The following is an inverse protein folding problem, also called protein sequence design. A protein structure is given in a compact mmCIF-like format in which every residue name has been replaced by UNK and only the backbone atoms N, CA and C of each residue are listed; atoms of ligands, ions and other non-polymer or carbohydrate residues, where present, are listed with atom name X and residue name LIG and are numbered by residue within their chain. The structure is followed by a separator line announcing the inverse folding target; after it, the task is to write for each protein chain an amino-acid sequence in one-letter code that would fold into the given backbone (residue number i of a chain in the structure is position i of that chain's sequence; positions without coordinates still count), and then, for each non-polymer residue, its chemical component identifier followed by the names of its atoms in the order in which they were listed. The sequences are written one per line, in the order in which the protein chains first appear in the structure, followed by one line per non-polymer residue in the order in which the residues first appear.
data_IF_404408146387
#
_entry.id   IF_404408146387
#
_cell.length_a   1.000
_cell.length_b   1.000
_cell.length_c   1.000
_cell.angle_alpha   90.00
_cell.angle_beta   90.00
_cell.angle_gamma   90.00
#
_symmetry.space_group_name_H-M   'P 1'
#
loop_
_entity.id
_entity.type
_entity.pdbx_description
1 polymer ?
#
# COMPACT_ATOMS: atom_id res chain seq x y z
N UNK A 1 -5.34 1.73 24.89
CA UNK A 1 -5.61 0.32 25.63
C UNK A 1 -6.41 -0.22 24.42
N UNK A 2 -6.09 -1.59 24.26
CA UNK A 2 -7.01 -2.13 23.26
C UNK A 2 -8.32 -2.50 23.50
N UNK A 3 -9.44 -2.29 22.79
CA UNK A 3 -10.25 -2.75 23.26
C UNK A 3 -11.42 -4.05 22.65
N UNK A 4 -10.37 -5.10 23.64
CA UNK A 4 -11.21 -6.78 23.46
C UNK A 4 -12.35 -6.99 24.15
N UNK A 5 -12.50 -8.00 24.00
CA UNK A 5 -13.98 -8.65 24.14
C UNK A 5 -14.04 -8.63 25.98
N UNK A 6 -15.06 -8.11 26.60
CA UNK A 6 -15.18 -8.49 27.98
C UNK A 6 -15.48 -10.10 28.40
N UNK A 7 -15.37 -10.14 29.75
CA UNK A 7 -15.63 -11.55 29.89
C UNK A 7 -17.00 -12.31 30.45
N UNK A 8 -17.85 -11.12 30.22
CA UNK A 8 -19.27 -11.37 29.65
C UNK A 8 -19.57 -11.83 27.95
N UNK A 9 -18.44 -11.16 27.18
CA UNK A 9 -18.78 -11.56 25.97
C UNK A 9 -18.19 -12.71 25.45
N UNK A 10 -16.95 -13.17 25.99
CA UNK A 10 -16.22 -14.49 25.32
C UNK A 10 -16.69 -15.20 25.44
N UNK A 11 -16.53 -16.26 24.69
CA UNK A 11 -17.04 -17.76 24.87
C UNK A 11 -16.90 -18.66 26.04
N UNK A 12 -17.23 -19.56 27.17
CA UNK A 12 -17.03 -19.89 28.01
C UNK A 12 -16.06 -20.54 27.45
N UNK A 13 -15.23 -21.27 26.67
CA UNK A 13 -14.38 -22.19 26.58
C UNK A 13 -12.95 -21.51 26.58
N UNK A 14 -13.09 -20.18 25.91
CA UNK A 14 -11.83 -19.70 25.74
C UNK A 14 -11.16 -18.57 27.11
N UNK A 15 -10.09 -18.23 27.04
CA UNK A 15 -9.13 -17.21 27.75
C UNK A 15 -7.74 -16.51 26.81
N UNK A 16 -7.97 -15.24 27.02
CA UNK A 16 -7.06 -14.63 26.01
C UNK A 16 -5.64 -15.25 26.72
N UNK A 17 -4.48 -15.79 25.70
CA UNK A 17 -3.45 -15.91 26.17
C UNK A 17 -2.75 -14.70 27.03
N UNK A 18 -2.32 -14.78 27.88
CA UNK A 18 -1.09 -13.99 28.56
C UNK A 18 -0.28 -12.99 28.06
N UNK A 19 0.65 -13.20 26.93
CA UNK A 19 1.22 -13.04 26.34
C UNK A 19 0.21 -11.94 25.05
N UNK A 20 -0.86 -11.95 24.71
CA UNK A 20 -1.47 -11.26 23.74
C UNK A 20 -2.28 -10.03 24.41
N UNK A 21 -2.47 -10.32 25.65
CA UNK A 21 -2.61 -9.73 26.98
C UNK A 21 -1.62 -8.07 27.17
N UNK A 22 -0.35 -9.30 27.19
CA UNK A 22 0.90 -7.89 27.38
C UNK A 22 0.84 -7.22 26.14
N UNK A 23 0.57 -7.62 24.99
CA UNK A 23 0.76 -6.97 23.70
C UNK A 23 -0.22 -5.68 23.65
N UNK A 24 -1.57 -6.06 24.01
CA UNK A 24 -2.82 -5.52 23.76
C UNK A 24 -2.57 -4.35 25.10
N UNK A 25 -2.23 -4.38 25.94
CA UNK A 25 -1.48 -3.58 27.39
C UNK A 25 -0.64 -2.34 26.45
N UNK A 26 0.48 -2.62 25.36
CA UNK A 26 1.49 -1.87 25.54
C UNK A 26 0.72 -1.31 24.18
N UNK A 27 0.04 -1.17 23.32
CA UNK A 27 -1.15 -0.33 22.24
C UNK A 27 -0.42 -0.74 20.81
N UNK A 28 0.93 -1.89 20.91
CA UNK A 28 0.94 -2.48 19.98
C UNK A 28 -0.36 -3.52 19.21
N UNK A 29 -0.59 -2.82 18.44
CA UNK A 29 -1.82 -3.56 17.64
C UNK A 29 -1.90 -3.52 16.37
N UNK A 30 -0.96 -2.87 15.90
CA UNK A 30 -0.42 -2.42 14.15
C UNK A 30 0.16 -3.57 13.67
N UNK A 31 0.25 -4.53 12.90
CA UNK A 31 1.65 -5.29 12.75
C UNK A 31 1.08 -5.52 10.95
N UNK A 32 1.07 -4.26 10.11
CA UNK A 32 1.22 -4.55 8.54
C UNK A 32 1.53 -5.36 8.02
N UNK A 33 0.67 -6.72 7.21
CA UNK A 33 -0.66 -6.48 6.94
C UNK A 33 -1.59 -6.75 8.08
N UNK A 34 -1.24 -7.13 9.50
CA UNK A 34 -2.24 -7.97 10.09
C UNK A 34 -2.51 -6.23 11.54
N UNK A 35 -3.27 -6.59 11.25
CA UNK A 35 -4.24 -5.53 12.48
C UNK A 35 -5.10 -6.49 13.18
N UNK A 36 -4.64 -5.92 15.00
CA UNK A 36 -5.59 -6.63 15.87
C UNK A 36 -6.90 -5.86 16.08
N UNK A 37 -7.92 -6.92 15.89
CA UNK A 37 -9.48 -6.42 16.06
C UNK A 37 -9.76 -6.02 17.18
N UNK A 38 -10.44 -4.64 17.66
CA UNK A 38 -10.57 -4.20 18.56
C UNK A 38 -12.24 -3.76 18.36
N UNK A 39 -12.83 -3.19 19.70
CA UNK A 39 -14.14 -2.81 20.01
C UNK A 39 -14.99 -3.13 18.62
N UNK A 40 -15.80 -2.43 18.23
CA UNK A 40 -17.21 -2.78 17.61
C UNK A 40 -16.88 -3.65 16.35
N UNK A 41 -15.58 -3.37 15.90
CA UNK A 41 -15.00 -4.56 14.84
C UNK A 41 -14.59 -5.93 15.09
N UNK A 42 -14.02 -6.13 16.51
CA UNK A 42 -13.81 -6.73 16.91
C UNK A 42 -15.41 -8.22 17.13
N UNK A 43 -16.20 -6.99 17.63
CA UNK A 43 -17.51 -7.76 17.63
C UNK A 43 -18.27 -8.29 16.60
N UNK A 44 -18.05 -7.11 15.76
CA UNK A 44 -18.81 -7.49 14.29
C UNK A 44 -18.60 -8.71 13.75
N UNK A 45 -16.91 -9.18 13.94
CA UNK A 45 -16.23 -9.84 13.11
C UNK A 45 -16.57 -11.19 13.82
N UNK A 46 -16.41 -11.35 15.11
CA UNK A 46 -16.90 -12.35 16.03
C UNK A 46 -18.00 -13.15 15.46
N UNK A 47 -19.07 -12.01 15.40
CA UNK A 47 -20.53 -12.34 15.17
C UNK A 47 -20.88 -12.88 13.50
N UNK A 48 -20.24 -12.10 12.58
CA UNK A 48 -19.81 -12.34 11.44
C UNK A 48 -19.44 -14.15 10.96
N UNK A 49 -18.31 -14.38 11.71
CA UNK A 49 -17.30 -15.35 11.45
C UNK A 49 -18.60 -16.79 11.90
N UNK A 50 -18.96 -16.81 13.05
CA UNK A 50 -20.23 -17.53 13.79
C UNK A 50 -21.27 -17.68 12.85
N UNK A 51 -21.60 -16.64 12.26
CA UNK A 51 -22.57 -16.87 11.21
C UNK A 51 -22.47 -17.69 9.77
N UNK A 52 -20.74 -17.51 9.36
CA UNK A 52 -20.76 -17.81 8.63
C UNK A 52 -20.02 -19.53 8.44
N UNK A 53 -20.21 -19.58 9.53
CA UNK A 53 -19.04 -21.09 10.25
C UNK A 53 -19.86 -21.48 11.01
N UNK A 54 -20.69 -22.12 10.97
CA UNK A 54 -21.85 -22.41 12.51
C UNK A 54 -21.16 -23.62 12.97
N UNK A 55 -20.94 -24.62 11.80
CA UNK A 55 -19.82 -25.76 12.26
C UNK A 55 -18.94 -25.88 13.27
N UNK A 56 -17.79 -24.06 13.25
CA UNK A 56 -16.69 -24.50 13.91
C UNK A 56 -16.69 -23.08 14.98
N UNK A 57 -16.30 -23.08 16.17
CA UNK A 57 -16.57 -22.50 17.09
C UNK A 57 -15.03 -21.41 17.50
N UNK A 58 -14.93 -20.53 16.17
CA UNK A 58 -13.69 -19.63 16.23
C UNK A 58 -14.21 -18.49 16.88
N UNK A 59 -12.89 -17.61 17.26
CA UNK A 59 -12.79 -16.44 17.68
C UNK A 59 -11.87 -15.57 17.29
N UNK A 60 -12.04 -14.90 16.25
CA UNK A 60 -11.05 -13.94 15.73
C UNK A 60 -10.44 -12.87 16.79
N UNK A 61 -9.31 -12.64 16.27
CA UNK A 61 -8.43 -11.35 16.92
C UNK A 61 -7.63 -11.05 16.43
N UNK A 62 -7.39 -11.24 14.80
CA UNK A 62 -6.48 -10.72 13.81
C UNK A 62 -7.26 -10.58 12.70
N UNK A 63 -7.24 -9.81 12.19
CA UNK A 63 -7.41 -9.36 10.63
C UNK A 63 -5.88 -9.32 9.12
N UNK A 64 -6.06 -9.77 7.96
CA UNK A 64 -5.02 -8.90 7.36
C UNK A 64 -5.42 -7.95 6.47
N UNK A 65 -5.48 -6.79 5.71
CA UNK A 65 -5.52 -5.55 5.44
C UNK A 65 -5.61 -6.07 3.82
N UNK A 66 -4.75 -6.67 3.41
CA UNK A 66 -4.58 -6.92 1.75
C UNK A 66 -5.34 -7.73 0.85
N UNK A 67 -6.05 -9.17 2.15
CA UNK A 67 -6.92 -9.66 2.07
C UNK A 67 -7.93 -10.01 2.54
N UNK A 68 -9.13 -11.38 2.83
CA UNK A 68 -9.90 -11.92 3.97
C UNK A 68 -9.21 -12.96 4.74
N UNK A 69 -8.22 -12.70 5.02
CA UNK A 69 -7.74 -14.01 6.03
C UNK A 69 -7.40 -13.06 7.17
N UNK A 70 -8.34 -13.43 8.13
CA UNK A 70 -8.08 -14.00 9.87
C UNK A 70 -7.45 -14.76 10.53
N UNK A 71 -6.96 -14.11 12.03
CA UNK A 71 -6.39 -15.17 12.77
C UNK A 71 -7.32 -15.64 13.80
N UNK A 72 -7.33 -17.13 14.09
CA UNK A 72 -8.65 -17.09 15.32
C UNK A 72 -8.02 -18.04 16.21
N UNK A 73 -8.51 -18.28 17.26
CA UNK A 73 -8.70 -19.48 18.28
C UNK A 73 -9.32 -20.52 17.85
N UNK A 74 -9.54 -21.30 18.02
CA UNK A 74 -10.46 -22.21 17.92
C UNK A 74 -10.85 -23.53 18.95
N UNK A 75 -11.58 -23.59 19.72
CA UNK A 75 -12.35 -24.58 20.54
C UNK A 75 -11.71 -26.15 20.45
N UNK A 76 -11.02 -26.34 21.28
CA UNK A 76 -10.48 -27.94 21.55
C UNK A 76 -9.17 -28.06 20.74
N UNK A 77 -8.07 -27.04 20.34
CA UNK A 77 -7.42 -26.72 19.46
C UNK A 77 -6.10 -26.68 20.29
N UNK A 78 -6.27 -26.10 21.53
CA UNK A 78 -5.03 -25.80 22.35
C UNK A 78 -5.10 -24.38 21.96
N UNK A 79 -3.98 -24.00 22.34
CA UNK A 79 -2.95 -22.37 21.96
C UNK A 79 -2.74 -22.31 20.97
N UNK A 80 -3.00 -23.25 19.67
CA UNK A 80 -3.22 -22.78 18.07
C UNK A 80 -3.96 -21.32 17.95
N UNK A 81 -3.09 -20.87 16.78
CA UNK A 81 -3.47 -19.61 15.87
C UNK A 81 -3.97 -20.36 14.58
N UNK A 82 -5.17 -20.39 14.08
CA UNK A 82 -6.19 -20.80 12.84
C UNK A 82 -5.56 -19.83 12.26
N UNK A 83 -5.14 -19.73 10.43
CA UNK A 83 -5.48 -18.58 9.71
C UNK A 83 -6.42 -19.23 8.96
N UNK A 84 -8.01 -18.60 8.24
CA UNK A 84 -8.74 -18.40 7.80
C UNK A 84 -9.25 -17.88 7.02
N UNK A 85 -9.64 -17.73 5.60
CA UNK A 85 -10.01 -16.84 4.92
C UNK A 85 -11.66 -16.62 4.98
N UNK A 86 -12.37 -15.65 5.42
CA UNK A 86 -13.18 -15.45 5.98
C UNK A 86 -14.42 -15.86 5.54
N UNK A 87 -14.44 -15.87 3.95
CA UNK A 87 -15.37 -15.29 2.52
C UNK A 87 -15.21 -16.39 2.57
N UNK A 88 -14.56 -17.72 2.65
CA UNK A 88 -14.31 -18.72 1.89
C UNK A 88 -15.73 -19.45 2.00
N UNK A 89 -15.89 -20.48 0.98
CA UNK A 89 -16.64 -21.28 1.34
C UNK A 89 -16.64 -22.35 2.77
N UNK A 90 -17.46 -23.09 3.11
CA UNK A 90 -17.12 -23.81 4.54
C UNK A 90 -16.73 -25.12 3.64
N UNK A 91 -15.64 -25.52 4.59
CA UNK A 91 -14.61 -26.84 4.40
C UNK A 91 -13.12 -26.04 3.39
N UNK A 92 -12.88 -24.95 2.91
CA UNK A 92 -12.10 -24.07 2.05
C UNK A 92 -11.75 -23.37 2.70
N UNK A 93 -12.12 -22.90 3.94
CA UNK A 93 -11.49 -21.40 4.94
C UNK A 93 -10.13 -21.68 5.33
N UNK A 94 -9.40 -23.04 5.87
CA UNK A 94 -8.04 -23.12 6.51
C UNK A 94 -7.36 -22.89 5.42
N UNK A 95 -6.27 -21.95 5.88
CA UNK A 95 -4.78 -21.17 5.30
C UNK A 95 -3.61 -21.53 6.20
N UNK A 96 -3.46 -21.56 7.03
CA UNK A 96 -2.30 -22.51 7.74
C UNK A 96 -2.64 -21.94 9.46
N UNK A 97 -1.73 -22.90 9.98
CA UNK A 97 -1.70 -22.93 11.47
C UNK A 97 -0.34 -22.73 11.85
N UNK A 98 -0.65 -22.23 13.42
CA UNK A 98 0.32 -22.11 13.95
C UNK A 98 0.42 -22.42 15.69
N UNK A 99 1.69 -23.31 15.75
CA UNK A 99 1.58 -24.20 17.54
C UNK A 99 1.19 -22.92 18.72
N UNK A 100 1.44 -21.83 18.11
CA UNK A 100 1.24 -21.23 19.49
C UNK A 100 0.93 -19.44 18.62
N UNK A 101 0.60 -18.69 20.05
CA UNK A 101 0.49 -16.98 19.77
C UNK A 101 1.89 -17.07 19.44
N UNK A 102 2.90 -16.89 20.17
CA UNK A 102 4.25 -16.65 19.95
C UNK A 102 4.60 -16.61 18.64
N UNK A 103 4.62 -17.93 18.04
CA UNK A 103 4.89 -18.28 16.86
C UNK A 103 4.02 -17.64 15.87
N UNK A 104 2.99 -17.34 15.90
CA UNK A 104 2.32 -16.44 14.80
C UNK A 104 2.55 -15.23 15.03
N UNK A 105 2.95 -14.63 16.24
CA UNK A 105 3.28 -13.37 16.19
C UNK A 105 4.53 -13.12 15.64
N UNK A 106 5.49 -14.05 15.77
CA UNK A 106 6.79 -14.08 15.16
C UNK A 106 6.94 -13.88 13.53
N UNK A 107 5.96 -14.88 13.31
CA UNK A 107 5.84 -14.93 11.00
C UNK A 107 5.34 -13.81 11.22
N UNK A 108 4.59 -12.88 11.77
CA UNK A 108 3.87 -11.31 11.17
C UNK A 108 4.67 -10.30 12.04
N UNK A 109 5.58 -10.31 12.53
CA UNK A 109 6.73 -9.64 13.32
C UNK A 109 8.02 -9.41 11.55
N UNK A 110 8.21 -10.84 11.38
CA UNK A 110 9.02 -10.92 10.26
C UNK A 110 8.66 -10.50 9.29
N UNK A 111 7.09 -10.66 8.55
CA UNK A 111 6.64 -10.55 7.65
C UNK A 111 6.51 -8.93 7.77
N UNK A 112 6.04 -8.10 8.79
CA UNK A 112 5.68 -6.88 8.40
C UNK A 112 6.91 -6.05 8.22
N UNK A 113 8.27 -6.81 8.66
CA UNK A 113 9.57 -5.99 8.05
C UNK A 113 9.67 -6.23 6.75
N UNK A 114 9.06 -7.52 5.97
CA UNK A 114 9.48 -7.24 4.84
C UNK A 114 7.82 -6.89 4.24
N UNK A 115 6.50 -6.35 4.37
CA UNK A 115 5.57 -6.27 4.18
C UNK A 115 5.88 -4.39 3.38
N UNK A 116 4.95 -4.45 1.91
CA UNK A 116 5.68 -3.47 1.29
C UNK A 116 4.50 -2.41 1.17
N UNK A 117 3.10 -2.68 2.12
CA UNK A 117 2.04 -1.80 2.00
C UNK A 117 1.57 -1.62 1.17
N UNK A 118 0.12 -0.68 1.22
CA UNK A 118 0.05 0.41 0.14
C UNK A 118 0.66 1.31 0.31
N UNK A 119 0.84 1.91 -1.07
CA UNK A 119 1.90 3.49 -1.32
C UNK A 119 1.04 4.32 -0.39
N UNK A 120 1.99 4.66 0.91
CA UNK A 120 1.76 6.05 1.47
C UNK A 120 2.81 7.39 1.48
N UNK A 121 2.35 8.48 1.50
CA UNK A 121 3.41 9.62 0.91
C UNK A 121 3.39 10.32 2.48
N UNK A 122 4.46 10.89 2.90
CA UNK A 122 4.33 11.42 4.29
C UNK A 122 5.17 12.80 3.34
N UNK A 123 4.58 13.73 4.04
CA UNK A 123 4.79 15.12 4.18
C UNK A 123 4.11 15.56 2.55
N UNK A 124 2.87 14.86 2.48
CA UNK A 124 1.81 15.43 1.17
C UNK A 124 1.15 16.94 1.73
N UNK A 125 0.77 17.85 0.92
CA UNK A 125 -0.25 18.60 1.05
C UNK A 125 -1.60 17.92 1.20
N UNK A 126 -2.39 18.98 1.85
CA UNK A 126 -4.11 18.82 1.50
C UNK A 126 -4.08 18.10 0.84
N UNK A 127 -5.69 17.21 0.15
CA UNK A 127 -5.64 16.06 -1.03
C UNK A 127 -5.86 17.35 -2.14
N UNK A 128 -5.59 17.31 -3.62
CA UNK A 128 -5.86 17.95 -4.56
C UNK A 128 -7.27 17.95 -5.22
N UNK A 129 -8.01 19.21 -4.81
CA UNK A 129 -9.38 19.40 -4.98
C UNK A 129 -9.77 19.07 -6.89
N UNK A 130 -11.00 19.14 -7.51
CA UNK A 130 -11.51 18.44 -8.61
C UNK A 130 -10.73 20.10 -9.32
N UNK A 131 -10.56 20.88 -8.89
CA UNK A 131 -10.11 21.91 -9.69
C UNK A 131 -8.99 22.26 -10.05
N UNK A 132 -8.07 21.60 -8.78
CA UNK A 132 -6.80 21.61 -9.31
C UNK A 132 -6.07 20.59 -10.28
N UNK A 133 -7.35 19.28 -10.23
CA UNK A 133 -7.24 18.30 -11.42
C UNK A 133 -7.42 19.24 -12.45
N UNK A 134 -8.36 19.54 -12.75
CA UNK A 134 -8.90 20.06 -14.04
C UNK A 134 -7.99 21.34 -14.52
N UNK A 135 -7.27 22.26 -13.61
CA UNK A 135 -6.24 22.87 -13.81
C UNK A 135 -5.06 21.95 -14.34
N UNK A 136 -4.74 21.07 -13.88
CA UNK A 136 -3.53 20.11 -14.74
C UNK A 136 -4.27 19.33 -15.95
N UNK A 137 -5.30 19.29 -15.83
CA UNK A 137 -5.84 18.21 -17.15
C UNK A 137 -5.96 19.55 -18.56
N UNK A 138 -5.94 20.38 -18.00
CA UNK A 138 -6.00 21.48 -19.33
C UNK A 138 -4.57 21.79 -19.52
N UNK A 139 -3.73 21.20 -19.05
CA UNK A 139 -2.10 21.37 -19.50
C UNK A 139 -2.02 20.34 -20.45
N UNK A 140 -2.88 19.39 -20.43
CA UNK A 140 -2.59 18.20 -21.48
C UNK A 140 -3.81 18.09 -22.87
N UNK A 141 -2.81 17.46 -23.79
CA UNK A 141 -3.20 16.89 -24.78
C UNK A 141 -4.37 16.01 -25.09
N UNK A 142 -4.07 14.80 -23.69
CA UNK A 142 -4.80 13.68 -23.53
C UNK A 142 -4.96 13.54 -22.00
N UNK A 143 -6.35 12.65 -21.88
CA UNK A 143 -6.54 12.58 -20.35
C UNK A 143 -5.37 12.32 -19.16
N UNK A 144 -5.39 12.62 -18.18
CA UNK A 144 -4.21 12.14 -17.32
C UNK A 144 -5.33 10.68 -16.74
N UNK A 145 -3.79 10.22 -16.47
CA UNK A 145 -4.00 8.57 -15.94
C UNK A 145 -5.07 8.84 -14.72
N UNK A 146 -6.02 7.75 -14.57
CA UNK A 146 -6.79 7.62 -13.62
C UNK A 146 -6.01 7.20 -12.33
N UNK A 147 -5.30 6.76 -12.25
CA UNK A 147 -4.51 6.25 -10.81
C UNK A 147 -3.60 7.62 -10.32
N UNK A 148 -2.84 8.31 -11.61
CA UNK A 148 -2.56 9.70 -10.83
C UNK A 148 -3.56 10.65 -10.63
N UNK A 149 -4.71 11.02 -11.28
CA UNK A 149 -5.69 11.47 -10.16
C UNK A 149 -5.70 11.39 -8.95
N UNK A 150 -6.27 9.86 -8.82
CA UNK A 150 -6.39 8.99 -7.16
C UNK A 150 -5.60 9.30 -6.59
N UNK A 151 -3.95 8.88 -6.74
CA UNK A 151 -3.11 9.47 -5.85
C UNK A 151 -3.21 10.73 -5.40
N UNK A 152 -3.23 12.10 -6.33
CA UNK A 152 -3.58 13.13 -6.06
C UNK A 152 -4.26 14.06 -5.34
N UNK A 153 -6.06 13.07 -5.39
CA UNK A 153 -7.22 13.67 -4.19
C UNK A 153 -6.57 13.17 -3.36
N UNK A 154 -5.93 12.13 -3.09
CA UNK A 154 -5.13 11.12 -1.34
C UNK A 154 -3.87 11.92 -1.26
N UNK A 155 -3.37 12.16 -1.78
CA UNK A 155 -1.82 12.88 -1.76
C UNK A 155 -1.17 14.14 -2.53
N UNK A 156 -1.75 15.28 -2.17
CA UNK A 156 -0.98 16.33 -3.04
C UNK A 156 0.52 16.44 -2.93
N UNK A 157 1.46 15.60 -3.81
CA UNK A 157 2.89 15.29 -3.51
C UNK A 157 3.25 14.75 -2.03
N UNK A 158 4.65 14.94 -2.16
CA UNK A 158 5.10 13.88 -0.45
C UNK A 158 5.76 12.89 -1.22
N UNK A 159 6.54 12.42 -0.02
CA UNK A 159 7.64 11.34 -0.07
C UNK A 159 6.86 9.93 0.01
N UNK A 160 7.10 9.23 -1.11
CA UNK A 160 6.66 7.95 -0.91
C UNK A 160 7.42 6.65 0.10
N UNK A 161 6.61 6.11 0.80
CA UNK A 161 6.88 5.20 1.53
C UNK A 161 6.38 3.30 0.75
N UNK A 162 7.08 2.48 0.31
CA UNK A 162 8.47 2.80 0.07
C UNK A 162 8.76 3.90 -0.97
N UNK A 163 9.87 4.03 -0.81
CA UNK A 163 10.80 4.75 -2.34
C UNK A 163 11.74 4.88 -3.00
N UNK A 164 11.19 3.61 -3.05
CA UNK A 164 11.72 2.98 -4.86
C UNK A 164 10.86 2.34 -5.57
N UNK A 165 11.10 2.18 -6.67
CA UNK A 165 10.58 1.59 -7.63
C UNK A 165 11.31 0.65 -8.63
N UNK A 166 10.43 -0.11 -9.48
CA UNK A 166 11.58 -1.25 -10.04
C UNK A 166 10.87 -1.54 -11.16
N UNK A 167 11.51 -1.88 -12.46
CA UNK A 167 11.38 -2.93 -13.68
C UNK A 167 12.09 -4.36 -13.26
N UNK A 168 11.83 -5.07 -14.82
CA UNK A 168 12.17 -6.31 -14.46
C UNK A 168 13.52 -6.51 -14.46
N UNK A 169 14.86 -5.64 -14.37
CA UNK A 169 16.40 -5.17 -14.47
C UNK A 169 16.76 -4.46 -13.28
N UNK A 170 16.21 -3.56 -12.88
CA UNK A 170 16.80 -2.47 -11.83
C UNK A 170 15.54 -2.17 -11.02
N UNK A 171 15.97 -1.14 -9.87
CA UNK A 171 15.34 -0.87 -9.08
C UNK A 171 16.17 0.79 -8.83
N UNK A 172 14.61 1.54 -8.89
CA UNK A 172 15.03 3.03 -9.28
C UNK A 172 15.18 3.57 -7.82
N UNK A 173 15.26 5.06 -7.49
CA UNK A 173 15.32 5.66 -6.21
C UNK A 173 14.33 6.05 -6.85
N UNK A 174 13.28 6.80 -5.81
CA UNK A 174 12.14 7.99 -5.94
C UNK A 174 12.03 8.99 -4.49
N UNK A 175 12.60 10.35 -4.70
CA UNK A 175 12.84 10.96 -3.45
C UNK A 175 11.51 11.30 -3.27
N UNK A 176 10.56 12.17 -3.92
CA UNK A 176 9.19 12.88 -3.87
C UNK A 176 8.82 12.79 -5.26
N UNK A 177 7.39 12.82 -4.87
CA UNK A 177 6.03 13.40 -6.04
C UNK A 177 5.77 14.83 -5.69
N UNK A 178 5.74 15.61 -6.95
CA UNK A 178 5.67 16.56 -7.00
C UNK A 178 4.28 17.84 -6.59
N UNK A 179 4.04 18.17 -5.83
CA UNK A 179 2.60 18.59 -5.81
C UNK A 179 1.57 18.69 -7.24
N UNK A 180 0.54 19.11 -7.18
CA UNK A 180 0.06 19.95 -8.86
C UNK A 180 0.04 21.05 -8.99
N UNK A 181 0.70 21.89 -8.03
CA UNK A 181 0.69 22.98 -8.30
C UNK A 181 2.64 23.20 -9.15
N UNK A 182 3.19 22.14 -8.58
CA UNK A 182 5.08 22.33 -8.86
C UNK A 182 4.49 21.47 -10.17
N UNK A 183 4.02 20.45 -10.71
CA UNK A 183 3.98 19.42 -11.91
C UNK A 183 3.57 21.12 -12.88
N UNK A 184 2.92 21.81 -12.76
CA UNK A 184 2.40 22.99 -13.35
C UNK A 184 3.47 24.30 -14.02
N UNK A 185 4.29 23.99 -13.08
CA UNK A 185 5.00 24.93 -13.01
C UNK A 185 6.53 24.50 -13.69
N UNK A 186 6.94 23.02 -13.04
CA UNK A 186 7.96 22.05 -14.17
C UNK A 186 7.78 22.26 -15.38
N UNK A 187 6.33 21.50 -15.66
CA UNK A 187 5.74 21.16 -17.42
C UNK A 187 6.19 22.50 -18.02
N UNK A 188 5.85 24.11 -17.47
CA UNK A 188 6.58 24.96 -18.01
C UNK A 188 7.80 25.35 -18.35
N UNK A 189 9.00 24.91 -17.56
CA UNK A 189 10.09 24.88 -17.24
C UNK A 189 11.53 24.03 -18.27
N UNK A 190 10.78 23.15 -17.80
CA UNK A 190 11.60 22.40 -19.20
C UNK A 190 11.81 22.82 -20.63
N UNK A 191 12.69 22.66 -21.18
CA UNK A 191 13.12 23.10 -22.33
C UNK A 191 13.12 21.56 -23.05
N UNK A 192 13.39 21.77 -24.44
CA UNK A 192 13.87 20.54 -25.36
C UNK A 192 15.22 19.91 -25.10
N UNK A 193 16.25 20.57 -24.55
CA UNK A 193 18.09 19.90 -23.86
C UNK A 193 17.46 19.34 -23.06
N UNK A 194 16.59 19.46 -22.12
CA UNK A 194 16.12 18.74 -20.74
C UNK A 194 15.58 17.57 -20.87
N UNK A 195 15.00 17.44 -22.04
CA UNK A 195 13.86 16.01 -22.60
C UNK A 195 14.71 15.10 -23.54
N UNK A 196 14.06 13.41 -22.98
CA UNK A 196 14.92 12.81 -23.90
C UNK A 196 15.42 12.69 -25.62
N UNK A 197 16.28 12.13 -25.75
CA UNK A 197 16.01 12.10 -27.39
C UNK A 197 14.74 11.73 -28.50
N UNK A 198 14.24 12.53 -29.09
CA UNK A 198 12.81 12.42 -29.58
C UNK A 198 11.67 13.15 -28.79
N UNK A 199 11.42 13.38 -27.85
CA UNK A 199 10.69 14.35 -27.24
C UNK A 199 10.22 15.58 -27.40
N UNK A 200 9.91 16.13 -27.43
CA UNK A 200 9.39 17.51 -27.73
C UNK A 200 8.95 18.20 -26.39
N UNK A 201 9.15 19.61 -26.33
CA UNK A 201 8.41 20.49 -25.44
C UNK A 201 6.55 20.26 -25.20
N UNK A 202 6.46 20.12 -23.96
CA UNK A 202 4.91 19.44 -23.69
C UNK A 202 4.85 18.28 -24.43
N UNK A 203 5.13 17.24 -24.47
CA UNK A 203 5.03 15.87 -24.63
C UNK A 203 5.53 14.89 -23.42
N UNK A 204 6.03 15.35 -22.59
CA UNK A 204 6.09 14.68 -20.94
C UNK A 204 5.69 15.67 -19.54
N UNK A 205 5.12 15.29 -19.02
CA UNK A 205 4.10 15.62 -17.86
C UNK A 205 5.31 15.41 -16.46
N UNK A 206 6.44 15.86 -16.12
CA UNK A 206 6.92 15.60 -15.11
C UNK A 206 6.02 15.57 -13.37
N UNK A 207 6.12 14.68 -12.15
CA UNK A 207 5.40 14.40 -12.05
C UNK A 207 5.86 13.46 -10.66
N UNK A 208 7.26 13.32 -10.36
CA UNK A 208 8.23 13.41 -9.20
C UNK A 208 9.64 13.00 -9.95
N UNK A 209 10.19 13.28 -8.88
CA UNK A 209 12.29 13.18 -9.33
C UNK A 209 12.28 12.08 -8.02
N UNK A 210 13.92 12.08 -8.75
CA UNK A 210 15.05 11.31 -7.71
C UNK A 210 15.63 11.94 -6.59
N UNK A 211 16.92 11.00 -5.90
CA UNK A 211 17.34 12.35 -4.87
C UNK A 211 18.66 12.68 -6.27
N UNK A 212 18.95 12.53 -7.52
CA UNK A 212 20.02 12.71 -8.19
C UNK A 212 19.75 13.97 -9.38
N UNK A 213 18.54 14.08 -9.36
CA UNK A 213 17.98 15.21 -10.37
C UNK A 213 17.20 13.96 -11.79
N UNK A 214 17.31 13.05 -11.84
CA UNK A 214 16.13 11.82 -12.44
C UNK A 214 14.93 12.35 -12.79
N UNK A 215 13.79 12.64 -13.28
CA UNK A 215 12.49 12.87 -13.38
C UNK A 215 11.91 11.41 -13.70
N UNK A 216 10.44 11.62 -13.48
CA UNK A 216 9.60 10.38 -13.27
C UNK A 216 8.83 11.39 -14.10
N UNK A 217 8.19 11.47 -15.48
CA UNK A 217 7.40 11.56 -15.97
C UNK A 217 6.12 10.55 -17.29
N UNK A 218 4.81 11.14 -16.92
CA UNK A 218 3.85 10.58 -18.05
C UNK A 218 4.25 11.41 -19.58
N UNK A 219 3.96 10.23 -20.25
CA UNK A 219 3.57 10.51 -21.85
C UNK A 219 2.42 11.13 -22.08
N UNK A 220 2.69 12.18 -22.42
CA UNK A 220 1.46 13.11 -23.35
C UNK A 220 1.41 12.77 -24.84
N UNK A 221 1.84 12.01 -25.48
CA UNK A 221 2.11 11.68 -27.43
C UNK A 221 1.04 10.46 -27.05
N UNK A 222 0.40 10.67 -28.64
CA UNK A 222 -0.43 9.80 -28.70
C UNK A 222 -0.06 8.38 -28.40
N UNK A 223 0.83 8.10 -29.21
CA UNK A 223 1.21 6.68 -29.59
C UNK A 223 1.81 6.03 -28.80
N UNK A 224 2.14 6.59 -27.57
CA UNK A 224 2.41 6.48 -26.20
C UNK A 224 1.50 6.53 -24.91
N UNK A 225 0.08 7.43 -25.08
CA UNK A 225 0.10 8.34 -23.98
C UNK A 225 0.02 7.36 -23.02
N UNK A 226 0.10 8.05 -21.64
CA UNK A 226 0.28 7.59 -20.57
C UNK A 226 1.42 6.48 -19.96
N UNK A 227 2.25 6.30 -20.92
CA UNK A 227 3.56 5.67 -20.14
C UNK A 227 4.31 6.32 -19.03
N UNK A 228 5.06 5.65 -18.45
CA UNK A 228 5.70 6.49 -17.26
C UNK A 228 7.19 6.12 -17.67
N UNK A 229 8.00 7.33 -17.82
CA UNK A 229 9.51 7.65 -18.11
C UNK A 229 10.23 7.91 -17.06
N UNK A 230 11.33 7.04 -16.86
CA UNK A 230 12.49 7.54 -15.94
C UNK A 230 13.72 8.01 -16.35
N UNK A 231 14.05 9.40 -16.29
CA UNK A 231 15.10 9.93 -17.72
C UNK A 231 16.18 10.60 -16.27
N UNK A 232 17.34 10.58 -16.87
CA UNK A 232 18.45 11.39 -15.74
C UNK A 232 19.18 12.46 -16.65
N UNK A 233 19.06 13.91 -16.25
CA UNK A 233 20.20 14.79 -17.79
C UNK A 233 21.18 14.91 -17.27
N UNK A 234 22.70 14.31 -17.53
CA UNK A 234 23.65 14.58 -17.50
C UNK A 234 24.14 15.33 -18.63
N UNK A 235 24.55 14.93 -19.64
CA UNK A 235 24.84 15.73 -20.95
C UNK A 235 23.97 16.15 -21.44
N UNK A 236 23.10 14.90 -21.52
CA UNK A 236 21.75 14.75 -22.40
C UNK A 236 20.97 13.91 -21.31
N UNK A 237 19.08 13.94 -22.04
CA UNK A 237 18.83 13.66 -20.91
C UNK A 237 18.42 12.13 -21.40
N UNK A 238 18.51 10.97 -20.62
CA UNK A 238 18.71 9.54 -21.07
C UNK A 238 17.69 8.81 -20.43
N UNK A 239 17.04 8.08 -20.79
CA UNK A 239 15.74 7.11 -20.27
C UNK A 239 16.50 5.73 -19.92
N UNK A 240 15.96 5.62 -18.29
CA UNK A 240 16.50 4.39 -17.83
C UNK A 240 15.22 3.59 -17.57
N UNK A 241 14.48 4.08 -16.78
CA UNK A 241 12.95 3.01 -16.61
C UNK A 241 11.74 3.51 -17.64
N UNK A 242 11.11 2.58 -18.00
CA UNK A 242 9.67 2.95 -18.67
C UNK A 242 8.79 1.78 -18.20
N UNK A 243 7.70 2.09 -18.06
CA UNK A 243 6.56 1.44 -17.35
C UNK A 243 5.21 1.62 -18.34
N UNK A 244 4.59 0.65 -18.98
CA UNK A 244 4.03 0.45 -19.72
C UNK A 244 2.19 0.98 -19.27
N UNK A 245 2.16 2.04 -18.55
CA UNK A 245 1.30 2.64 -17.57
C UNK A 245 1.37 3.32 -16.24
N UNK A 246 0.46 4.30 -15.60
CA UNK A 246 0.87 4.83 -14.33
C UNK A 246 0.57 3.84 -13.52
N UNK A 247 -0.47 2.93 -13.54
CA UNK A 247 -0.88 1.40 -12.92
C UNK A 247 0.06 0.90 -12.15
N UNK A 248 0.92 0.59 -13.60
CA UNK A 248 2.05 -0.67 -13.41
C UNK A 248 3.65 0.39 -12.27
N UNK A 249 3.74 1.65 -12.86
CA UNK A 249 4.36 2.12 -12.25
C UNK A 249 4.29 2.00 -10.78
N UNK A 250 2.85 2.58 -10.02
CA UNK A 250 2.41 2.50 -8.85
C UNK A 250 2.85 1.00 -8.44
N UNK A 251 2.20 -0.25 -9.03
CA UNK A 251 2.48 -1.49 -8.50
C UNK A 251 4.05 -2.02 -8.69
N UNK A 252 5.19 -0.90 -9.04
CA UNK A 252 6.19 -1.64 -8.80
C UNK A 252 7.03 -0.72 -7.46
N UNK A 253 6.60 -0.43 -6.62
CA UNK A 253 7.01 0.23 -5.59
C UNK A 253 7.63 -0.79 -4.47
N UNK A 254 8.76 -0.65 -4.13
CA UNK A 254 9.40 -1.44 -3.12
C UNK A 254 10.43 -1.01 -2.68
N UNK A 255 10.55 -1.24 -1.33
CA UNK A 255 12.06 -0.96 -0.27
C UNK A 255 13.65 -1.75 -1.36
N UNK A 256 13.82 -0.83 -0.71
CA UNK A 256 15.45 -1.54 -0.86
C UNK A 256 16.00 -2.86 0.07
N UNK A 257 16.06 -3.75 -0.87
CA UNK A 257 16.11 -5.29 0.08
C UNK A 257 17.52 -5.42 -0.42
N UNK A 258 18.61 -5.41 0.54
CA UNK A 258 20.09 -5.90 0.41
C UNK A 258 19.78 -7.21 0.67
N UNK A 259 19.60 -7.99 -0.44
CA UNK A 259 20.09 -9.26 -0.34
C UNK A 259 21.71 -9.35 0.26
#
# INVERSE_FOLDING_TARGET
MAQLLTASELPAWFSYPADFLRLCAQGTVDFDPWIILQGDRLKTRYEGVKTRYPGRALLPFARREDNDDIACWERDQGERVIIIHDFASVGYENVTVFDTFADWLREVIDAAEDYQGPLFLTDSLPPATENDIARLAALTPVPLPVGMIALYQTFNGGQPLPSYVHDDAYIYPINAFFTVDEIGDCFHQFDEEGLPEGFKKGELLPFAYDPGSGIYAVSLREKDAGQVYFYILHEQAEIFGIWPDFSAFLASFTRYTRD
#
